data_IF_830207826468
#
_entry.id   IF_830207826468
#
_cell.length_a   1.000
_cell.length_b   1.000
_cell.length_c   1.000
_cell.angle_alpha   90.00
_cell.angle_beta   90.00
_cell.angle_gamma   90.00
#
_symmetry.space_group_name_H-M   'P 1'
#
loop_
_entity.id
_entity.type
_entity.pdbx_description
1 polymer ?
#
# COMPACT_ATOMS: atom_id res chain seq x y z
N UNK A 1 13.24 0.02 10.35
CA UNK A 1 13.31 -0.16 8.53
C UNK A 1 13.17 1.29 8.20
N UNK A 2 14.09 1.99 7.40
CA UNK A 2 13.85 2.77 6.42
C UNK A 2 14.18 3.14 5.05
N UNK A 3 13.69 1.91 4.00
CA UNK A 3 14.13 1.49 2.64
C UNK A 3 13.84 2.12 1.82
N UNK A 4 14.71 2.71 0.63
CA UNK A 4 14.02 3.13 -0.60
C UNK A 4 13.44 2.75 -1.43
N UNK A 5 12.02 2.76 -1.81
CA UNK A 5 11.49 1.94 -3.12
C UNK A 5 12.54 1.35 -4.45
N UNK A 6 12.50 0.42 -4.76
CA UNK A 6 12.98 -0.17 -5.87
C UNK A 6 12.49 0.81 -7.16
N UNK A 7 11.22 0.75 -6.91
CA UNK A 7 10.61 1.79 -8.00
C UNK A 7 9.41 2.85 -7.26
N UNK A 8 9.82 3.97 -7.27
CA UNK A 8 9.26 5.06 -6.32
C UNK A 8 8.17 5.79 -6.78
N UNK A 9 7.43 6.11 -6.10
CA UNK A 9 5.94 7.23 -6.28
C UNK A 9 6.86 8.25 -6.33
N UNK A 10 5.76 8.81 -7.77
CA UNK A 10 5.78 10.68 -7.90
C UNK A 10 5.67 10.98 -6.97
N UNK A 11 6.48 11.89 -6.15
CA UNK A 11 6.02 12.96 -5.41
C UNK A 11 4.76 14.01 -5.11
N UNK A 12 4.91 14.15 -6.95
CA UNK A 12 3.94 15.28 -7.56
C UNK A 12 2.52 14.46 -7.69
N UNK A 13 2.22 13.23 -7.47
CA UNK A 13 1.17 12.67 -7.67
C UNK A 13 0.53 12.10 -6.16
N UNK A 14 0.67 12.64 -5.20
CA UNK A 14 0.66 12.61 -3.30
C UNK A 14 -0.17 13.64 -3.54
N UNK A 15 -1.52 12.93 -2.95
CA UNK A 15 -2.76 14.29 -2.96
C UNK A 15 -3.24 13.12 -1.12
N UNK A 16 -4.12 14.27 -1.03
CA UNK A 16 -5.17 13.88 0.08
C UNK A 16 -6.09 13.11 -0.57
N UNK A 17 -5.91 12.24 0.42
CA UNK A 17 -7.31 11.53 0.38
C UNK A 17 -7.56 10.69 1.71
N UNK A 18 -9.06 10.10 1.35
CA UNK A 18 -9.34 9.73 3.03
C UNK A 18 -9.33 7.83 3.23
N UNK A 19 -8.47 7.82 4.29
CA UNK A 19 -8.67 6.85 4.97
C UNK A 19 -9.29 6.20 6.28
N UNK A 20 -9.62 5.12 5.85
CA UNK A 20 -10.88 4.63 7.32
C UNK A 20 -9.90 3.53 8.17
N UNK A 21 -10.44 4.31 9.61
CA UNK A 21 -10.37 3.48 10.84
C UNK A 21 -10.61 2.09 11.09
N UNK A 22 -9.67 1.46 12.02
CA UNK A 22 -10.10 0.54 12.34
C UNK A 22 -11.37 0.66 13.62
N UNK A 23 -11.78 1.59 14.24
CA UNK A 23 -12.79 2.37 14.55
C UNK A 23 -14.35 2.66 13.69
N UNK A 24 -13.90 2.26 12.49
CA UNK A 24 -14.91 3.13 11.26
C UNK A 24 -14.86 4.23 10.95
N UNK A 25 -13.95 4.94 11.50
CA UNK A 25 -14.29 6.54 11.60
C UNK A 25 -13.29 6.86 10.35
N UNK A 26 -12.89 8.07 9.73
CA UNK A 26 -12.49 8.58 8.22
C UNK A 26 -11.49 9.80 9.14
N UNK A 27 -10.13 9.71 8.33
CA UNK A 27 -9.16 10.84 8.45
C UNK A 27 -8.48 10.87 7.20
N UNK A 28 -8.32 11.88 6.60
CA UNK A 28 -7.32 12.74 5.98
C UNK A 28 -5.74 12.35 6.35
N UNK A 29 -5.06 11.81 4.73
CA UNK A 29 -3.96 11.40 4.57
C UNK A 29 -2.92 11.72 3.66
N UNK A 30 -2.63 11.97 3.06
CA UNK A 30 -1.24 12.07 2.13
C UNK A 30 -1.03 10.81 1.59
N UNK A 31 -2.03 10.24 0.53
CA UNK A 31 -2.11 9.00 -0.08
C UNK A 31 -1.32 9.62 -1.70
N UNK A 32 -0.39 8.12 -1.33
CA UNK A 32 0.65 8.28 -2.31
C UNK A 32 0.10 7.78 -3.76
N UNK A 33 0.30 7.53 -5.06
CA UNK A 33 -0.07 7.26 -6.20
C UNK A 33 0.80 7.04 -7.11
N UNK A 34 0.88 6.39 -8.26
CA UNK A 34 1.83 5.39 -8.93
C UNK A 34 0.68 4.25 -9.89
N UNK A 35 1.23 4.00 -10.85
CA UNK A 35 1.40 3.06 -12.01
C UNK A 35 2.63 2.23 -12.14
N UNK A 36 3.32 1.11 -11.06
CA UNK A 36 4.05 0.48 -10.70
C UNK A 36 4.44 -1.13 -11.12
N UNK A 37 5.48 -1.12 -11.27
CA UNK A 37 5.10 -2.61 -11.60
C UNK A 37 5.77 -3.95 -10.40
N UNK A 38 4.67 -4.43 -9.54
CA UNK A 38 4.54 -4.72 -8.35
C UNK A 38 4.36 -5.87 -8.95
N UNK A 39 4.55 -7.00 -7.64
CA UNK A 39 3.83 -8.47 -7.12
C UNK A 39 2.87 -8.18 -6.88
N UNK A 40 1.74 -8.61 -7.52
CA UNK A 40 0.54 -8.72 -6.83
C UNK A 40 -0.11 -10.58 -6.52
N UNK A 41 -0.45 -10.82 -5.69
CA UNK A 41 -1.01 -11.92 -5.09
C UNK A 41 -2.28 -11.97 -4.51
N UNK A 42 -3.04 -12.91 -3.51
CA UNK A 42 -3.76 -12.73 -3.24
C UNK A 42 -4.38 -14.39 -2.67
N UNK A 43 -5.09 -14.61 -1.74
CA UNK A 43 -5.82 -15.55 -0.81
C UNK A 43 -7.74 -15.26 -0.40
N UNK A 44 -8.08 -16.33 -0.50
CA UNK A 44 -9.95 -15.48 0.35
C UNK A 44 -9.86 -14.59 1.25
N UNK A 45 -10.65 -13.54 0.63
CA UNK A 45 -10.64 -12.33 1.36
C UNK A 45 -9.44 -11.46 1.58
N UNK A 46 -8.61 -11.47 1.23
CA UNK A 46 -7.32 -10.63 0.93
C UNK A 46 -6.63 -10.52 -0.75
N UNK A 47 -5.97 -9.19 -0.99
CA UNK A 47 -5.24 -9.15 -1.51
C UNK A 47 -3.84 -8.79 -1.08
N UNK A 48 -2.52 -9.01 -2.07
CA UNK A 48 -1.91 -8.99 -1.66
C UNK A 48 -0.79 -7.88 -2.57
N UNK A 49 -0.07 -7.10 -2.47
CA UNK A 49 1.03 -6.43 -3.38
C UNK A 49 2.48 -6.42 -2.50
N UNK A 50 3.41 -6.67 -2.98
CA UNK A 50 4.55 -6.76 -2.84
C UNK A 50 5.41 -5.80 -3.29
N UNK A 51 6.23 -4.32 -2.51
CA UNK A 51 6.54 -3.58 -2.72
C UNK A 51 8.00 -3.55 -2.52
N UNK A 52 9.51 -3.80 -3.33
CA UNK A 52 10.58 -3.94 -3.55
C UNK A 52 11.30 -2.74 -2.68
N UNK A 53 12.51 -3.75 -1.90
CA UNK A 53 13.00 -1.96 -1.21
C UNK A 53 14.45 -1.93 -2.36
N UNK A 54 15.17 -0.96 -2.89
CA UNK A 54 16.32 -0.56 -3.07
C UNK A 54 16.88 -1.73 -4.16
N UNK A 55 17.56 -2.80 -4.08
CA UNK A 55 18.49 -3.85 -4.90
C UNK A 55 17.48 -5.19 -4.86
N UNK A 56 16.51 -4.79 -3.77
CA UNK A 56 15.52 -6.06 -3.89
C UNK A 56 15.76 -7.51 -3.11
N UNK A 57 16.71 -6.93 -2.08
CA UNK A 57 17.11 -7.75 -1.37
C UNK A 57 16.26 -8.07 -0.17
N UNK A 58 15.34 -6.72 0.13
CA UNK A 58 14.13 -6.93 1.11
C UNK A 58 12.86 -6.28 0.01
N UNK A 59 11.54 -6.71 0.96
CA UNK A 59 10.30 -6.53 0.37
C UNK A 59 9.39 -5.90 1.71
N UNK A 60 8.44 -4.99 1.11
CA UNK A 60 7.15 -4.98 2.16
C UNK A 60 5.71 -5.86 1.37
N UNK A 61 5.41 -6.63 1.98
CA UNK A 61 4.01 -6.94 1.60
C UNK A 61 3.08 -6.27 2.42
N UNK A 62 2.27 -5.64 1.57
CA UNK A 62 0.82 -5.01 1.93
C UNK A 62 -0.35 -5.58 1.62
N UNK A 63 -0.76 -6.68 2.92
CA UNK A 63 -1.67 -7.39 2.60
C UNK A 63 -3.14 -6.54 2.81
N UNK A 64 -4.09 -6.42 2.06
CA UNK A 64 -5.22 -5.80 1.94
C UNK A 64 -6.40 -6.76 2.32
N UNK A 65 -7.00 -6.48 3.24
CA UNK A 65 -8.36 -7.17 2.86
C UNK A 65 -9.63 -6.91 2.34
N UNK A 66 -9.99 -7.80 1.44
CA UNK A 66 -11.17 -7.59 0.24
C UNK A 66 -12.66 -7.01 0.58
N UNK A 67 -12.73 -7.61 2.00
CA UNK A 67 -13.92 -7.41 2.80
C UNK A 67 -14.27 -5.51 3.58
N UNK A 68 -15.18 -5.76 4.26
CA UNK A 68 -15.44 -4.40 4.87
C UNK A 68 -14.75 -4.09 6.00
N UNK A 69 -14.11 -4.93 6.55
CA UNK A 69 -13.05 -4.75 7.61
C UNK A 69 -13.51 -4.99 9.04
N UNK A 70 -14.39 -5.00 9.23
CA UNK A 70 -15.58 -5.38 10.10
C UNK A 70 -15.13 -7.20 10.82
N UNK A 71 -14.26 -6.53 11.96
CA UNK A 71 -14.19 -7.95 12.65
C UNK A 71 -14.77 -7.88 13.66
#
# INVERSE_FOLDING_TARGET
>A
FKGDWTEQFDPGETRTGSFTTVDGGTVDVDMMRGELEVGIGGADGVVIGELRYGGAAYVMDVVLPTGDGTV
#
